data_IF_814498297087
#
_entry.id   IF_814498297087
#
_cell.length_a   1.000
_cell.length_b   1.000
_cell.length_c   1.000
_cell.angle_alpha   90.00
_cell.angle_beta   90.00
_cell.angle_gamma   90.00
#
_symmetry.space_group_name_H-M   'P 1'
#
loop_
_entity.id
_entity.type
_entity.pdbx_description
1 polymer ?
#
# COMPACT_ATOMS: atom_id res chain seq x y z
N UNK A 1 0.99 -4.88 -21.71
CA UNK A 1 0.66 -6.04 -21.58
C UNK A 1 0.20 -6.33 -22.75
N UNK A 2 -0.30 -5.54 -23.38
CA UNK A 2 -1.48 -5.62 -24.91
C UNK A 2 -0.76 -6.91 -25.55
N UNK A 3 0.97 -6.57 -26.03
CA UNK A 3 1.84 -7.60 -26.72
C UNK A 3 2.00 -8.90 -26.10
N UNK A 4 1.96 -9.49 -24.69
CA UNK A 4 1.77 -10.97 -24.25
C UNK A 4 0.76 -11.14 -24.00
N UNK A 5 -0.74 -10.61 -24.49
CA UNK A 5 -2.33 -11.12 -24.20
C UNK A 5 -2.22 -12.30 -24.80
N UNK A 6 -1.59 -12.27 -25.73
CA UNK A 6 -2.04 -13.59 -26.63
C UNK A 6 -1.33 -14.91 -26.14
N UNK A 7 0.00 -14.59 -25.91
CA UNK A 7 1.28 -16.04 -25.28
C UNK A 7 0.79 -16.03 -24.08
N UNK A 8 0.19 -15.09 -23.06
CA UNK A 8 -0.56 -15.18 -22.05
C UNK A 8 -1.30 -16.45 -21.97
N UNK A 9 -2.37 -15.99 -22.45
CA UNK A 9 -3.57 -17.09 -22.61
C UNK A 9 -3.29 -18.14 -23.17
N UNK A 10 -2.58 -18.51 -24.23
CA UNK A 10 -2.24 -19.79 -24.40
C UNK A 10 -1.44 -20.38 -23.36
N UNK A 11 -0.71 -19.78 -22.56
CA UNK A 11 -0.11 -20.12 -21.57
C UNK A 11 -0.69 -21.16 -20.59
N UNK A 12 -1.85 -19.70 -20.21
CA UNK A 12 -3.00 -20.19 -19.36
C UNK A 12 -4.02 -20.98 -19.73
N UNK A 13 -3.82 -21.52 -21.19
CA UNK A 13 -4.97 -22.47 -21.68
C UNK A 13 -3.91 -23.89 -21.58
N UNK A 14 -3.04 -23.88 -21.36
CA UNK A 14 -2.08 -25.17 -20.88
C UNK A 14 -1.30 -25.53 -21.90
N UNK A 15 -0.61 -24.54 -23.12
CA UNK A 15 0.31 -24.79 -23.77
C UNK A 15 1.53 -24.42 -23.44
N UNK A 16 2.78 -25.41 -23.16
CA UNK A 16 3.95 -25.46 -23.00
C UNK A 16 4.99 -24.59 -23.72
N UNK A 17 5.89 -24.10 -23.26
CA UNK A 17 6.99 -23.23 -23.71
C UNK A 17 6.58 -22.17 -25.00
N UNK A 18 5.62 -21.46 -24.35
CA UNK A 18 5.49 -20.02 -25.03
C UNK A 18 5.70 -18.76 -24.65
N UNK A 19 6.14 -18.70 -23.38
CA UNK A 19 6.84 -17.45 -22.27
C UNK A 19 8.25 -17.66 -22.51
N UNK A 20 8.32 -19.03 -21.67
CA UNK A 20 9.88 -19.40 -21.12
C UNK A 20 9.80 -21.10 -21.23
N UNK A 21 10.67 -21.44 -21.27
CA UNK A 21 11.05 -23.05 -21.47
C UNK A 21 10.69 -23.23 -19.48
N UNK A 22 10.58 -22.44 -18.98
CA UNK A 22 10.00 -22.99 -17.55
C UNK A 22 9.19 -22.94 -16.83
N UNK A 23 8.56 -24.40 -16.73
CA UNK A 23 7.01 -24.48 -15.86
C UNK A 23 6.55 -23.22 -15.34
N UNK A 24 5.24 -22.73 -15.73
CA UNK A 24 4.62 -21.91 -15.06
C UNK A 24 3.33 -22.64 -15.06
N UNK A 25 2.81 -22.55 -13.74
CA UNK A 25 1.84 -23.08 -12.92
C UNK A 25 1.13 -22.20 -12.51
N UNK A 26 1.47 -21.07 -12.11
CA UNK A 26 0.79 -19.92 -11.16
C UNK A 26 0.52 -18.91 -11.97
N UNK A 27 -0.74 -17.97 -12.24
CA UNK A 27 -1.25 -16.27 -12.41
C UNK A 27 -1.00 -15.84 -11.38
N UNK A 28 -0.22 -14.83 -11.76
CA UNK A 28 -0.52 -13.28 -10.57
C UNK A 28 -1.98 -12.54 -11.03
N UNK A 29 -2.92 -12.50 -10.03
CA UNK A 29 -3.70 -11.57 -10.53
C UNK A 29 -3.25 -9.74 -10.17
N UNK A 30 -3.40 -9.19 -11.03
CA UNK A 30 -3.48 -7.95 -11.07
C UNK A 30 -4.33 -7.05 -10.58
N UNK A 31 -4.63 -6.17 -10.03
CA UNK A 31 -6.12 -5.21 -9.70
C UNK A 31 -5.89 -4.01 -10.60
N UNK A 32 -6.04 -4.27 -11.97
CA UNK A 32 -5.78 -3.70 -12.89
C UNK A 32 -6.71 -2.04 -12.64
N UNK A 33 -6.43 -1.14 -13.18
CA UNK A 33 -6.51 0.32 -12.98
C UNK A 33 -7.71 0.74 -13.69
N UNK A 34 -7.70 0.01 -14.75
CA UNK A 34 -8.78 -0.14 -16.15
C UNK A 34 -9.60 -0.87 -16.19
N UNK A 35 -10.30 -1.68 -14.40
CA UNK A 35 -11.17 -2.47 -14.95
C UNK A 35 -11.45 -4.11 -15.14
N UNK A 36 -9.82 -4.51 -15.67
CA UNK A 36 -9.50 -5.50 -16.90
C UNK A 36 -8.61 -6.19 -15.79
N UNK A 37 -9.21 -7.23 -14.98
CA UNK A 37 -7.73 -8.16 -14.55
C UNK A 37 -7.19 -8.64 -15.56
N UNK A 38 -5.44 -8.16 -15.15
CA UNK A 38 -4.48 -8.80 -15.46
C UNK A 38 -3.83 -9.57 -15.16
N UNK A 39 -3.55 -10.77 -16.25
CA UNK A 39 -2.50 -12.34 -15.63
C UNK A 39 -1.28 -12.40 -15.65
N UNK A 40 -0.60 -12.33 -14.50
CA UNK A 40 1.12 -12.52 -15.23
C UNK A 40 1.53 -13.89 -14.84
N UNK A 41 2.07 -14.71 -15.91
CA UNK A 41 2.61 -16.10 -15.14
C UNK A 41 3.63 -15.73 -14.33
N UNK A 42 3.64 -16.75 -13.20
CA UNK A 42 4.74 -16.95 -12.56
C UNK A 42 5.43 -18.54 -12.13
N UNK A 43 6.96 -18.39 -12.42
CA UNK A 43 7.61 -19.08 -11.89
C UNK A 43 7.87 -19.80 -11.06
N UNK A 44 8.62 -20.84 -10.41
CA UNK A 44 8.81 -20.95 -9.43
C UNK A 44 10.29 -20.01 -8.87
N UNK A 45 10.98 -19.88 -9.91
CA UNK A 45 12.29 -19.19 -9.86
C UNK A 45 12.27 -17.84 -10.01
N UNK A 46 10.69 -16.87 -9.97
CA UNK A 46 11.21 -16.01 -9.86
C UNK A 46 10.27 -15.73 -8.67
N UNK A 47 9.06 -16.82 -8.11
CA UNK A 47 8.74 -16.65 -6.78
C UNK A 47 9.95 -16.77 -6.34
N UNK A 48 10.76 -17.76 -6.09
CA UNK A 48 12.08 -18.02 -4.93
C UNK A 48 12.57 -17.05 -4.78
N UNK A 49 12.91 -16.01 -5.83
CA UNK A 49 13.55 -14.60 -6.20
C UNK A 49 13.21 -13.47 -4.97
N UNK A 50 11.72 -13.29 -5.23
CA UNK A 50 10.78 -12.62 -4.78
C UNK A 50 10.66 -12.47 -3.19
N UNK A 51 10.87 -14.00 -2.58
CA UNK A 51 10.25 -14.15 -1.49
C UNK A 51 11.47 -14.18 -0.92
N UNK A 52 12.39 -14.45 -1.31
CA UNK A 52 13.86 -14.33 -0.72
C UNK A 52 14.49 -12.84 -0.18
N UNK A 53 14.38 -11.69 -1.25
CA UNK A 53 14.33 -10.28 -0.84
C UNK A 53 13.37 -10.19 0.56
N UNK A 54 11.79 -10.46 0.42
CA UNK A 54 10.78 -10.31 1.08
C UNK A 54 11.78 -10.69 2.52
N UNK A 55 12.38 -11.70 3.15
CA UNK A 55 12.37 -12.64 3.98
C UNK A 55 13.92 -12.28 4.47
N UNK A 56 14.91 -12.46 3.63
CA UNK A 56 16.62 -12.42 4.00
C UNK A 56 16.78 -10.98 4.45
N UNK A 57 16.19 -9.92 3.39
CA UNK A 57 16.89 -8.47 3.71
C UNK A 57 16.06 -8.07 5.17
N UNK A 58 14.52 -7.78 5.67
CA UNK A 58 14.76 -7.69 6.92
C UNK A 58 14.80 -8.05 8.17
N UNK A 59 15.15 -9.22 7.67
CA UNK A 59 15.53 -10.29 8.76
C UNK A 59 17.48 -9.64 9.16
N UNK A 60 18.15 -9.54 7.78
CA UNK A 60 19.32 -9.53 8.07
C UNK A 60 19.45 -7.46 8.23
N UNK A 61 18.53 -6.92 8.73
CA UNK A 61 18.83 -5.18 8.42
C UNK A 61 18.20 -5.02 10.08
N UNK A 62 17.45 -6.26 10.55
CA UNK A 62 16.41 -5.84 12.05
C UNK A 62 17.55 -6.65 12.92
N UNK A 63 18.11 -7.99 12.54
CA UNK A 63 18.56 -9.16 13.48
C UNK A 63 17.41 -9.78 13.87
N UNK A 64 16.40 -9.82 13.80
CA UNK A 64 15.05 -10.41 14.09
C UNK A 64 15.02 -12.23 14.15
N UNK A 65 15.75 -12.59 15.24
CA UNK A 65 15.22 -14.11 15.14
C UNK A 65 14.20 -14.10 16.25
N UNK A 66 13.40 -13.19 16.02
CA UNK A 66 12.37 -12.66 16.97
C UNK A 66 10.69 -13.63 15.96
N UNK A 67 10.08 -14.46 16.32
CA UNK A 67 9.21 -15.31 15.85
C UNK A 67 8.02 -15.27 16.45
N UNK A 68 7.55 -13.78 16.55
CA UNK A 68 5.99 -13.58 16.96
C UNK A 68 5.60 -12.23 15.87
N UNK A 69 5.29 -12.65 14.64
CA UNK A 69 4.89 -11.68 13.64
C UNK A 69 3.20 -11.67 13.06
N UNK A 70 2.76 -11.13 12.94
CA UNK A 70 1.34 -10.83 12.11
C UNK A 70 1.86 -10.04 11.11
N UNK A 71 0.85 -10.92 10.04
CA UNK A 71 0.48 -10.61 9.07
C UNK A 71 -1.25 -9.56 9.22
N UNK A 72 -1.08 -8.33 8.80
CA UNK A 72 -2.65 -7.69 8.68
C UNK A 72 -3.58 -8.13 7.63
N UNK A 73 -3.42 -8.96 6.67
CA UNK A 73 -3.92 -9.27 5.88
C UNK A 73 -4.46 -10.59 5.90
N UNK A 74 -5.23 -10.78 5.29
CA UNK A 74 -5.80 -12.31 4.92
C UNK A 74 -5.36 -12.69 3.29
N UNK A 75 -4.86 -13.48 3.26
CA UNK A 75 -4.68 -14.41 1.96
C UNK A 75 -5.56 -15.22 1.32
N UNK A 76 -5.61 -15.29 0.12
CA UNK A 76 -6.93 -16.33 -0.72
C UNK A 76 -5.75 -17.42 -1.18
N UNK A 77 -7.12 -18.79 -1.51
CA UNK A 77 -6.54 -19.63 -1.82
C UNK A 77 -6.51 -19.35 -3.32
N UNK A 78 -5.67 -20.21 -4.07
CA UNK A 78 -5.29 -20.76 -5.57
C UNK A 78 -6.98 -20.73 -6.01
N UNK A 79 -7.40 -20.15 -7.07
CA UNK A 79 -8.35 -20.36 -8.20
C UNK A 79 -7.57 -21.90 -8.40
N UNK A 80 -8.45 -21.98 -9.71
CA UNK A 80 -9.05 -23.48 -10.43
C UNK A 80 -7.70 -23.65 -10.94
N UNK A 81 -6.83 -23.16 -11.59
CA UNK A 81 -6.00 -23.10 -12.63
C UNK A 81 -4.80 -21.77 -12.06
N UNK A 82 -4.32 -21.93 -11.07
CA UNK A 82 -2.99 -21.80 -9.81
C UNK A 82 -3.27 -19.89 -10.46
N UNK A 83 -4.63 -19.56 -10.35
CA UNK A 83 -4.41 -18.02 -10.50
C UNK A 83 -4.42 -17.53 -8.87
N UNK A 84 -3.85 -16.23 -8.65
CA UNK A 84 -3.74 -15.80 -6.91
C UNK A 84 -3.23 -14.10 -7.25
N UNK A 85 -3.16 -14.08 -5.82
CA UNK A 85 -2.18 -12.66 -5.56
C UNK A 85 -0.88 -13.45 -5.54
N UNK A 86 0.09 -12.28 -5.78
CA UNK A 86 1.30 -12.31 -5.59
C UNK A 86 2.06 -12.43 -3.98
N UNK A 87 1.16 -11.59 -3.09
CA UNK A 87 1.43 -12.13 -1.70
C UNK A 87 0.97 -13.13 -1.08
N UNK A 88 -0.56 -14.08 -1.85
CA UNK A 88 -0.82 -15.26 -1.62
C UNK A 88 0.32 -16.35 -1.95
N UNK A 89 0.92 -16.10 -3.00
CA UNK A 89 1.85 -17.23 -3.30
C UNK A 89 3.02 -16.95 -2.81
N UNK A 90 3.55 -16.10 -2.15
CA UNK A 90 4.77 -15.45 -1.30
C UNK A 90 4.22 -16.53 0.09
N UNK A 91 3.44 -16.10 0.60
CA UNK A 91 2.91 -17.08 1.88
C UNK A 91 2.75 -18.49 1.52
N UNK A 92 2.08 -19.13 0.66
CA UNK A 92 2.12 -20.15 0.56
C UNK A 92 3.72 -20.66 0.36
N UNK A 93 4.56 -20.36 -0.23
CA UNK A 93 5.88 -20.28 -0.62
C UNK A 93 6.57 -20.58 1.38
N UNK A 94 6.00 -19.20 2.03
CA UNK A 94 6.98 -19.44 3.11
C UNK A 94 6.19 -20.76 4.10
N UNK A 95 4.95 -21.14 3.81
CA UNK A 95 4.11 -22.31 3.98
C UNK A 95 5.18 -23.49 4.07
N UNK A 96 6.00 -23.82 2.58
CA UNK A 96 6.22 -24.58 2.41
C UNK A 96 7.98 -25.27 2.64
N UNK A 97 8.55 -24.15 3.27
CA UNK A 97 9.80 -23.84 3.43
C UNK A 97 9.59 -24.03 5.34
N UNK A 98 8.63 -23.87 5.42
CA UNK A 98 8.06 -24.74 6.96
C UNK A 98 8.41 -23.02 8.19
N UNK A 99 8.54 -21.84 7.43
CA UNK A 99 8.41 -20.40 8.21
C UNK A 99 7.45 -20.03 8.74
N UNK A 100 6.03 -20.50 8.31
CA UNK A 100 4.68 -19.78 8.67
C UNK A 100 4.82 -20.03 10.24
N UNK A 101 5.30 -20.44 11.35
CA UNK A 101 5.34 -21.33 12.00
C UNK A 101 5.29 -19.49 12.90
N UNK A 102 6.14 -18.66 12.35
CA UNK A 102 6.50 -17.44 13.17
C UNK A 102 5.33 -16.65 13.11
N UNK A 103 3.91 -16.90 12.43
CA UNK A 103 3.45 -16.01 12.06
C UNK A 103 2.24 -16.14 13.07
N UNK A 104 1.72 -15.41 13.91
CA UNK A 104 0.54 -15.36 15.04
C UNK A 104 -0.68 -15.90 14.25
N UNK A 105 -1.51 -16.74 15.30
CA UNK A 105 -3.19 -17.13 14.37
C UNK A 105 -2.85 -18.02 13.42
N UNK A 106 -1.73 -18.13 13.07
CA UNK A 106 -1.93 -19.79 12.31
C UNK A 106 -2.27 -19.82 11.14
N UNK A 107 -2.32 -20.36 10.45
CA UNK A 107 -2.54 -21.00 8.54
C UNK A 107 -4.02 -20.92 8.56
N UNK A 108 -4.58 -21.64 9.68
CA UNK A 108 -6.65 -21.08 9.00
C UNK A 108 -6.54 -19.15 9.20
N UNK A 109 -6.11 -18.95 10.11
CA UNK A 109 -6.49 -17.16 10.17
C UNK A 109 -5.80 -16.44 9.10
N UNK A 110 -4.33 -17.23 8.68
CA UNK A 110 -3.94 -16.16 7.48
C UNK A 110 -4.57 -16.46 6.15
N UNK A 111 -5.10 -17.59 5.95
CA UNK A 111 -5.87 -18.35 4.79
C UNK A 111 -7.20 -18.07 4.22
N UNK A 112 -7.84 -17.68 4.95
CA UNK A 112 -9.06 -17.78 5.39
C UNK A 112 -9.71 -16.41 4.64
N UNK A 113 -9.73 -16.71 2.89
CA UNK A 113 -10.75 -15.85 2.11
C UNK A 113 -11.93 -15.64 2.36
N UNK A 114 -12.84 -16.02 3.72
CA UNK A 114 -13.93 -15.93 4.34
C UNK A 114 -13.84 -15.06 5.32
N UNK A 115 -13.10 -13.95 5.79
CA UNK A 115 -13.37 -12.83 6.98
C UNK A 115 -13.55 -12.11 6.36
N UNK A 116 -15.07 -11.64 7.34
CA UNK A 116 -15.64 -10.52 7.04
C UNK A 116 -15.12 -9.26 7.48
N UNK A 117 -14.74 -9.94 8.52
CA UNK A 117 -14.20 -8.64 9.97
C UNK A 117 -12.63 -8.66 9.98
N UNK A 118 -11.95 -8.01 9.28
CA UNK A 118 -10.52 -8.75 9.03
C UNK A 118 -9.66 -7.99 10.04
N UNK A 119 -10.05 -6.27 10.37
CA UNK A 119 -9.26 -5.87 11.26
C UNK A 119 -9.95 -6.39 12.97
N UNK A 120 -11.16 -6.62 13.17
CA UNK A 120 -11.42 -6.86 14.26
C UNK A 120 -10.75 -8.75 14.82
N UNK A 121 -10.77 -9.86 13.63
CA UNK A 121 -9.88 -11.16 14.09
C UNK A 121 -8.65 -10.55 13.89
N UNK A 122 -7.85 -9.60 13.48
CA UNK A 122 -6.14 -9.38 12.97
C UNK A 122 -6.15 -8.97 14.99
N UNK A 123 -7.10 -7.78 15.41
CA UNK A 123 -7.05 -7.17 16.46
C UNK A 123 -7.32 -8.32 17.83
N UNK A 124 -8.03 -9.19 17.90
CA UNK A 124 -8.34 -9.71 18.31
C UNK A 124 -7.12 -11.22 19.03
N UNK A 125 -5.89 -11.19 17.61
CA UNK A 125 -4.93 -12.03 17.52
C UNK A 125 -3.48 -10.99 18.41
N UNK A 126 -3.60 -10.19 18.08
CA UNK A 126 -2.57 -8.77 18.06
C UNK A 126 -2.68 -8.84 19.94
N UNK A 127 -3.68 -8.63 20.05
CA UNK A 127 -4.32 -8.03 21.35
C UNK A 127 -4.46 -9.40 22.51
N UNK A 128 -3.76 -10.65 22.17
CA UNK A 128 -3.93 -12.08 22.92
C UNK A 128 -2.16 -12.11 23.19
N UNK A 129 -1.42 -11.22 22.42
CA UNK A 129 0.35 -11.49 22.45
C UNK A 129 1.09 -10.32 22.94
N UNK A 130 1.16 -10.17 24.37
CA UNK A 130 1.99 -9.25 24.43
C UNK A 130 3.24 -8.93 23.84
N UNK A 131 3.43 -9.89 23.67
CA UNK A 131 5.58 -10.19 23.14
C UNK A 131 5.35 -9.99 21.25
N UNK A 132 4.56 -9.13 20.82
CA UNK A 132 4.50 -9.28 19.73
C UNK A 132 5.57 -8.19 18.73
N UNK A 133 6.45 -8.73 18.22
CA UNK A 133 7.73 -8.53 17.41
C UNK A 133 7.92 -7.77 16.24
N UNK A 134 7.04 -7.98 15.49
CA UNK A 134 6.88 -7.41 14.23
C UNK A 134 4.94 -6.80 13.23
N UNK A 135 4.96 -6.40 13.16
CA UNK A 135 3.91 -6.11 12.65
C UNK A 135 3.65 -6.34 11.02
N UNK A 136 3.45 -6.80 10.18
CA UNK A 136 4.03 -6.80 8.71
C UNK A 136 1.73 -6.41 7.86
N UNK A 137 2.36 -5.79 6.61
CA UNK A 137 1.25 -5.60 5.78
C UNK A 137 1.54 -5.74 3.83
N UNK A 138 0.72 -5.70 3.29
CA UNK A 138 1.22 -5.46 2.25
C UNK A 138 1.18 -4.07 2.13
N UNK A 139 0.61 -3.12 2.35
CA UNK A 139 0.44 -1.49 2.34
C UNK A 139 0.40 -0.75 4.18
N UNK A 140 1.44 -0.14 4.52
CA UNK A 140 1.43 0.70 5.44
C UNK A 140 -0.09 1.19 5.99
N UNK A 141 -0.89 1.44 4.59
CA UNK A 141 -2.24 1.90 4.99
C UNK A 141 -3.26 1.24 5.65
N UNK A 142 -3.09 -0.17 5.43
CA UNK A 142 -3.85 -1.29 5.87
C UNK A 142 -3.65 -1.23 7.47
N UNK A 143 -2.24 -1.18 8.10
CA UNK A 143 -1.61 -1.04 9.36
C UNK A 143 -2.31 0.50 10.11
N UNK A 144 -2.40 1.32 9.26
CA UNK A 144 -3.07 2.89 9.97
C UNK A 144 -4.39 2.64 10.09
N UNK A 145 -5.32 1.79 9.12
CA UNK A 145 -6.76 1.76 9.04
C UNK A 145 -6.95 0.57 10.11
N UNK A 146 -6.30 -0.48 10.61
CA UNK A 146 -6.20 -1.18 11.85
C UNK A 146 -6.12 -0.74 13.08
N UNK A 147 -4.95 0.36 12.68
CA UNK A 147 -5.06 0.80 14.25
C UNK A 147 -6.13 2.16 14.55
N UNK A 148 -6.64 3.02 13.62
CA UNK A 148 -7.92 3.42 13.37
C UNK A 148 -9.25 2.92 13.84
N UNK A 149 -9.00 1.40 13.44
CA UNK A 149 -9.98 0.38 14.06
C UNK A 149 -9.87 0.05 15.80
N UNK A 150 -8.68 0.12 15.91
CA UNK A 150 -8.16 -0.14 17.90
C UNK A 150 -9.23 0.64 18.88
N UNK A 151 -8.67 1.83 17.82
CA UNK A 151 -9.03 3.88 18.82
C UNK A 151 -10.48 3.85 18.86
N UNK A 152 -11.29 3.17 17.45
CA UNK A 152 -12.60 3.03 18.04
C UNK A 152 -13.30 2.40 18.29
N UNK A 153 -12.68 1.20 18.46
CA UNK A 153 -13.59 -0.23 19.08
C UNK A 153 -12.98 -0.76 20.16
N UNK A 154 -11.85 -0.09 20.56
CA UNK A 154 -11.49 -0.62 21.86
C UNK A 154 -12.07 -1.44 23.01
N UNK A 155 -12.87 -0.71 23.40
CA UNK A 155 -13.45 -0.82 24.37
C UNK A 155 -14.62 -2.29 24.22
N UNK A 156 -15.31 -2.64 23.11
CA UNK A 156 -15.92 -3.93 22.25
C UNK A 156 -15.09 -4.93 22.53
N UNK A 157 -13.62 -4.72 21.59
CA UNK A 157 -12.43 -5.48 21.84
C UNK A 157 -12.32 -6.28 23.35
N UNK A 158 -11.77 -5.06 24.26
CA UNK A 158 -11.92 -5.51 25.52
C UNK A 158 -12.87 -6.18 26.37
N UNK A 159 -14.12 -5.97 26.13
CA UNK A 159 -15.37 -6.45 26.50
C UNK A 159 -15.46 -8.03 26.10
N UNK A 160 -15.24 -8.43 24.49
CA UNK A 160 -15.14 -9.65 24.13
C UNK A 160 -14.39 -10.34 24.62
N UNK A 161 -13.30 -9.81 24.85
CA UNK A 161 -11.61 -10.55 25.29
C UNK A 161 -12.53 -11.12 26.76
N UNK A 162 -12.42 -10.06 27.58
CA UNK A 162 -12.96 -10.20 29.37
C UNK A 162 -14.16 -11.81 29.92
N UNK A 163 -15.22 -11.40 28.07
CA UNK A 163 -16.12 -12.62 28.46
C UNK A 163 -16.17 -13.63 28.11
N UNK A 164 -15.09 -13.91 27.22
CA UNK A 164 -14.79 -14.81 26.37
C UNK A 164 -15.68 -14.84 24.95
N UNK A 165 -16.03 -13.78 24.55
CA UNK A 165 -16.79 -13.58 23.65
C UNK A 165 -16.23 -13.39 21.91
N UNK A 166 -17.56 -13.57 21.43
CA UNK A 166 -17.05 -12.96 20.03
C UNK A 166 -18.41 -12.06 19.20
N UNK A 167 -18.08 -10.81 19.26
CA UNK A 167 -18.75 -9.61 18.80
C UNK A 167 -19.46 -9.60 17.22
N UNK A 168 -18.34 -10.01 16.48
CA UNK A 168 -18.55 -9.97 14.91
C UNK A 168 -19.02 -11.33 14.58
N UNK A 169 -19.89 -10.74 13.19
CA UNK A 169 -20.43 -11.62 12.54
C UNK A 169 -19.04 -12.62 11.64
N UNK A 170 -18.50 -14.15 12.33
CA UNK A 170 -17.49 -14.69 11.66
C UNK A 170 -18.11 -15.77 11.23
N UNK A 171 -17.28 -16.92 10.17
CA UNK A 171 -17.63 -18.28 9.91
C UNK A 171 -17.25 -19.46 11.52
N UNK A 172 -18.02 -20.21 11.36
CA UNK A 172 -17.87 -20.71 12.87
C UNK A 172 -16.30 -21.19 12.97
N UNK A 173 -15.80 -21.82 12.11
CA UNK A 173 -14.34 -22.47 12.05
C UNK A 173 -13.05 -20.91 12.06
N UNK A 174 -13.53 -19.80 12.00
CA UNK A 174 -12.76 -19.05 12.67
C UNK A 174 -13.02 -18.31 13.85
N UNK A 175 -14.42 -18.34 14.58
CA UNK A 175 -14.57 -18.15 15.87
C UNK A 175 -13.82 -19.43 16.81
N UNK A 176 -13.92 -20.71 16.52
CA UNK A 176 -13.00 -21.63 17.06
C UNK A 176 -11.42 -21.38 17.00
N UNK A 177 -10.99 -20.83 16.05
CA UNK A 177 -9.69 -20.66 16.17
C UNK A 177 -9.23 -19.46 16.97
N UNK A 178 -10.31 -18.15 16.64
CA UNK A 178 -10.22 -17.03 18.27
C UNK A 178 -9.97 -17.36 19.51
N UNK A 179 -11.20 -18.97 19.88
CA UNK A 179 -11.73 -19.01 20.57
C UNK A 179 -10.12 -20.10 21.62
N UNK A 180 -9.14 -20.23 20.64
CA UNK A 180 -8.02 -20.86 21.22
C UNK A 180 -6.64 -20.18 21.01
N UNK A 181 -6.98 -18.46 20.74
CA UNK A 181 -5.94 -17.69 21.42
C UNK A 181 -5.94 -17.62 23.05
N UNK A 182 -4.45 -17.26 23.11
CA UNK A 182 -3.87 -17.33 24.53
C UNK A 182 -5.61 -16.23 25.74
N UNK A 183 -5.24 -16.66 26.81
CA UNK A 183 -6.28 -16.33 27.85
C UNK A 183 -5.49 -15.07 28.23
N UNK A 184 -6.15 -13.46 28.30
CA UNK A 184 -5.20 -12.54 29.07
C UNK A 184 -5.74 -12.79 30.43
N UNK A 185 -4.90 -12.86 31.16
CA UNK A 185 -4.94 -12.61 32.31
C UNK A 185 -5.68 -10.80 32.58
N UNK A 186 -5.61 -10.91 34.10
CA UNK A 186 -6.90 -9.80 34.61
C UNK A 186 -5.81 -8.54 34.80
N UNK A 187 -4.51 -8.36 34.70
CA UNK A 187 -3.44 -7.63 35.25
C UNK A 187 -3.40 -7.02 33.51
N UNK A 188 -3.27 -8.07 32.68
CA UNK A 188 -2.96 -7.61 31.58
C UNK A 188 -3.93 -6.76 30.81
N UNK A 189 -5.24 -7.32 30.79
CA UNK A 189 -6.44 -6.49 30.56
C UNK A 189 -6.73 -5.27 31.37
N UNK A 190 -6.53 -5.08 32.50
CA UNK A 190 -6.62 -3.52 33.27
C UNK A 190 -5.34 -2.67 33.09
N UNK A 191 -4.50 -3.16 32.24
CA UNK A 191 -2.94 -2.39 31.72
C UNK A 191 -3.87 -1.77 30.37
N UNK A 192 -4.44 -2.72 29.39
CA UNK A 192 -5.09 -2.17 28.30
C UNK A 192 -6.08 -1.33 28.82
N UNK A 193 -6.85 -1.25 29.53
CA UNK A 193 -7.91 -0.61 30.16
C UNK A 193 -7.21 0.85 30.43
N UNK A 194 -6.02 1.08 31.03
CA UNK A 194 -5.78 2.12 31.77
C UNK A 194 -4.94 2.91 30.50
N UNK A 195 -4.33 2.22 29.48
CA UNK A 195 -4.02 2.76 28.51
C UNK A 195 -5.08 3.54 27.38
N UNK A 196 -6.06 2.63 27.28
CA UNK A 196 -7.25 3.34 26.37
C UNK A 196 -7.50 4.87 27.21
N UNK A 197 -7.83 4.44 28.36
CA UNK A 197 -8.93 5.54 28.85
C UNK A 197 -8.02 6.52 29.76
N UNK A 198 -6.91 6.76 29.78
CA UNK A 198 -5.46 7.61 29.73
C UNK A 198 -5.11 8.63 28.38
N UNK A 199 -5.05 7.99 27.23
CA UNK A 199 -5.20 8.43 25.78
C UNK A 199 -6.67 9.24 25.33
N UNK A 200 -7.29 9.25 26.10
CA UNK A 200 -8.76 9.09 25.00
C UNK A 200 -9.36 8.31 24.28
N UNK A 201 -8.80 7.41 24.17
CA UNK A 201 -9.20 5.81 23.27
C UNK A 201 -7.66 6.00 22.46
N UNK A 202 -7.02 7.16 22.63
CA UNK A 202 -5.73 7.11 21.67
C UNK A 202 -4.61 6.20 22.36
N UNK A 203 -3.50 5.60 21.79
CA UNK A 203 -2.82 5.29 22.20
C UNK A 203 -0.87 5.17 21.31
N UNK A 204 -0.21 4.72 21.63
CA UNK A 204 0.95 4.11 20.71
C UNK A 204 1.06 2.87 20.81
N UNK A 205 1.59 2.56 19.79
CA UNK A 205 1.56 0.76 20.11
C UNK A 205 2.87 0.44 20.53
N UNK A 206 3.84 1.01 21.10
CA UNK A 206 5.05 0.78 21.88
C UNK A 206 4.26 0.36 23.19
N UNK A 207 3.07 1.27 23.86
CA UNK A 207 2.36 1.26 24.95
C UNK A 207 1.90 -0.31 24.76
N UNK A 208 1.14 -0.77 24.06
CA UNK A 208 0.27 -1.79 23.99
C UNK A 208 1.48 -2.94 23.59
N UNK A 209 2.23 -2.81 23.11
CA UNK A 209 3.31 -4.02 22.34
C UNK A 209 4.76 -3.54 22.88
N UNK A 210 5.03 -3.87 23.96
CA UNK A 210 6.92 -3.28 24.51
C UNK A 210 7.97 -3.88 23.44
N UNK A 211 7.39 -5.02 23.16
CA UNK A 211 8.29 -5.86 22.47
C UNK A 211 8.61 -5.67 20.92
N UNK A 212 7.81 -3.97 20.14
CA UNK A 212 7.30 -4.49 18.81
C UNK A 212 8.52 -3.74 18.31
N UNK A 213 9.48 -4.29 17.34
CA UNK A 213 10.67 -3.98 17.20
C UNK A 213 10.46 -2.96 15.50
N UNK A 214 9.80 -3.30 14.79
CA UNK A 214 9.27 -3.13 13.77
C UNK A 214 7.73 -3.05 12.81
N UNK A 215 7.58 -1.77 12.17
CA UNK A 215 6.06 -2.41 11.47
C UNK A 215 6.57 -2.53 9.94
N UNK A 216 6.12 -2.85 8.84
CA UNK A 216 6.33 -3.30 7.48
C UNK A 216 5.30 -3.58 6.75
N UNK A 217 5.62 -2.37 5.57
CA UNK A 217 4.75 -2.42 4.53
C UNK A 217 5.07 -1.54 2.85
N UNK A 218 4.47 -1.54 2.28
CA UNK A 218 4.68 -1.09 0.83
C UNK A 218 3.96 0.85 1.66
N UNK A 219 5.22 1.31 1.41
CA UNK A 219 4.80 2.41 2.04
C UNK A 219 5.70 3.67 0.48
N UNK A 220 5.90 5.16 1.45
CA UNK A 220 6.88 5.60 0.32
C UNK A 220 6.39 6.81 -0.14
N UNK A 221 7.08 8.16 -1.31
CA UNK A 221 6.38 9.52 -1.31
C UNK A 221 5.19 9.02 -1.81
N UNK A 222 4.37 8.10 -2.90
CA UNK A 222 3.43 7.92 -3.01
C UNK A 222 2.20 7.72 -2.15
N UNK A 223 2.50 7.58 -0.95
CA UNK A 223 1.71 6.93 0.20
C UNK A 223 2.08 7.93 1.33
N UNK A 224 2.96 9.14 1.37
CA UNK A 224 3.40 9.96 2.40
C UNK A 224 2.29 10.30 3.53
N UNK A 225 1.53 10.59 3.19
CA UNK A 225 0.59 11.57 3.72
C UNK A 225 0.12 9.74 4.99
N UNK A 226 -0.30 9.24 3.96
CA UNK A 226 -1.04 7.57 5.06
C UNK A 226 0.24 7.29 6.32
N UNK A 227 1.36 7.48 5.70
CA UNK A 227 2.46 7.10 6.06
C UNK A 227 2.95 7.94 7.84
N UNK A 228 3.08 9.17 7.15
CA UNK A 228 2.77 10.68 8.19
C UNK A 228 1.95 10.17 9.27
N UNK A 229 0.63 9.57 8.86
CA UNK A 229 -0.58 9.41 9.75
C UNK A 229 -0.49 8.57 10.89
N UNK A 230 0.52 7.30 9.93
CA UNK A 230 0.83 5.90 10.56
C UNK A 230 1.76 6.25 11.72
N UNK A 231 2.54 7.17 11.84
CA UNK A 231 3.31 8.02 12.87
C UNK A 231 2.80 8.59 14.07
N UNK A 232 1.52 9.00 14.06
CA UNK A 232 0.85 8.81 15.24
C UNK A 232 0.53 7.72 16.16
N UNK A 233 0.81 7.06 15.56
CA UNK A 233 0.52 5.53 16.33
C UNK A 233 1.61 4.63 16.48
N UNK A 234 2.70 4.77 15.79
CA UNK A 234 3.86 4.18 16.05
C UNK A 234 4.89 4.68 16.76
N UNK A 235 5.05 6.24 16.94
CA UNK A 235 5.86 6.87 17.78
C UNK A 235 7.26 6.70 17.17
N UNK A 236 8.51 5.97 17.75
CA UNK A 236 9.52 5.81 17.64
C UNK A 236 9.50 4.70 16.89
N UNK A 237 8.60 3.42 17.07
CA UNK A 237 8.60 2.10 16.23
C UNK A 237 9.06 2.25 14.86
N UNK A 238 10.22 2.12 13.91
CA UNK A 238 10.60 2.23 13.06
C UNK A 238 9.90 1.51 12.33
N UNK A 239 9.86 2.24 10.81
CA UNK A 239 9.21 1.63 9.18
C UNK A 239 10.12 0.81 8.73
N UNK A 240 9.78 -0.66 8.26
CA UNK A 240 10.83 -0.99 7.20
C UNK A 240 9.54 -0.86 6.05
N UNK A 241 10.25 -0.19 5.40
CA UNK A 241 9.44 0.09 3.77
C UNK A 241 9.80 -1.16 2.87
N UNK A 242 9.10 -2.55 2.94
CA UNK A 242 9.30 -3.43 1.80
C UNK A 242 10.12 -3.43 0.50
N UNK A 243 9.91 -2.86 -0.17
CA UNK A 243 10.42 -2.41 -1.27
C UNK A 243 9.41 -1.89 -2.58
N UNK A 244 10.16 -1.90 -3.82
CA UNK A 244 9.36 -1.95 -4.73
C UNK A 244 8.81 -3.56 -5.59
N UNK A 245 7.89 -3.87 -5.31
CA UNK A 245 7.66 -5.06 -5.71
C UNK A 245 6.33 -4.79 -6.49
N UNK A 246 6.27 -5.28 -7.70
CA UNK A 246 4.62 -5.65 -8.84
C UNK A 246 4.63 -7.07 -8.78
N UNK A 247 3.61 -7.42 -10.00
CA UNK A 247 3.46 -8.81 -10.37
C UNK A 247 3.94 -8.84 -11.59
N UNK A 248 4.53 -8.21 -11.89
CA UNK A 248 5.84 -8.74 -12.92
C UNK A 248 7.26 -8.60 -12.14
N UNK A 249 7.44 -7.99 -11.18
CA UNK A 249 8.97 -8.37 -10.90
C UNK A 249 9.13 -7.99 -9.30
N UNK A 250 10.17 -8.52 -8.03
CA UNK A 250 10.58 -7.63 -6.97
C UNK A 250 11.54 -7.05 -7.98
N UNK A 251 11.52 -5.31 -7.74
CA UNK A 251 12.56 -4.61 -8.29
C UNK A 251 13.33 -3.87 -7.58
N UNK A 252 13.34 -4.04 -6.02
CA UNK A 252 13.84 -3.18 -4.99
C UNK A 252 13.61 -3.38 -4.02
N UNK A 253 14.63 -3.47 -2.94
CA UNK A 253 14.30 -3.97 -1.78
C UNK A 253 14.67 -2.66 -0.65
N UNK A 254 14.22 -2.38 0.25
CA UNK A 254 15.02 -1.41 1.20
C UNK A 254 16.23 -1.70 2.13
N UNK A 255 16.98 -0.70 1.93
CA UNK A 255 18.55 -1.20 2.79
C UNK A 255 18.28 -0.76 4.15
N UNK A 256 17.50 0.05 4.09
CA UNK A 256 17.39 0.80 5.41
C UNK A 256 15.84 1.02 6.24
N UNK A 257 15.87 1.11 7.55
CA UNK A 257 14.42 1.55 8.32
C UNK A 257 14.23 2.62 8.20
N UNK A 258 13.48 3.00 8.05
CA UNK A 258 12.36 4.61 8.42
C UNK A 258 12.87 5.12 6.68
N UNK A 259 13.47 4.94 5.71
CA UNK A 259 13.64 5.42 4.42
C UNK A 259 12.69 4.82 2.94
N UNK A 260 11.82 5.59 2.25
CA UNK A 260 11.36 4.59 1.48
C UNK A 260 12.53 4.66 -0.14
N UNK A 261 13.41 4.85 0.10
CA UNK A 261 14.63 4.73 -0.72
C UNK A 261 14.66 2.97 -1.32
N UNK A 262 14.96 2.54 -2.44
CA UNK A 262 15.35 1.04 -2.66
C UNK A 262 16.53 0.57 -3.53
N UNK A 263 17.50 -0.18 -2.76
CA UNK A 263 18.31 -0.63 -3.56
C UNK A 263 17.91 -1.66 -4.93
N UNK A 264 18.26 -1.41 -6.48
CA UNK A 264 17.74 -2.75 -6.91
C UNK A 264 18.49 -3.66 -6.96
N UNK A 265 17.17 -4.81 -7.14
CA UNK A 265 17.04 -5.83 -7.04
C UNK A 265 17.68 -6.80 -8.05
N UNK A 266 19.44 -6.39 -8.94
CA UNK A 266 19.53 -7.14 -9.93
C UNK A 266 19.32 -8.35 -10.59
N UNK A 267 18.97 -9.15 -9.71
CA UNK A 267 19.28 -10.90 -9.77
C UNK A 267 17.91 -11.34 -9.86
N UNK A 268 16.35 -10.65 -9.63
CA UNK A 268 15.26 -10.31 -9.84
C UNK A 268 14.61 -10.67 -11.35
N UNK A 269 15.59 -9.81 -12.39
CA UNK A 269 15.44 -9.54 -13.71
C UNK A 269 16.16 -8.90 -14.23
N UNK A 270 16.04 -8.88 -15.42
CA UNK A 270 17.27 -8.04 -16.38
C UNK A 270 16.57 -6.65 -16.67
N UNK A 271 17.26 -5.36 -16.03
CA UNK A 271 16.40 -4.07 -15.99
C UNK A 271 17.51 -3.63 -17.02
N UNK A 272 16.11 -2.95 -17.50
CA UNK A 272 16.76 -1.61 -18.95
C UNK A 272 15.59 -0.57 -18.06
N UNK A 273 16.42 0.58 -18.57
CA UNK A 273 15.61 2.08 -18.29
C UNK A 273 15.25 2.79 -19.38
N UNK A 274 14.14 3.29 -19.08
CA UNK A 274 13.97 4.50 -20.19
C UNK A 274 13.25 5.97 -19.72
N UNK A 275 14.43 6.72 -20.25
CA UNK A 275 14.29 7.75 -19.40
C UNK A 275 13.05 8.58 -20.18
N UNK A 276 12.33 9.41 -19.70
CA UNK A 276 11.10 10.20 -20.06
C UNK A 276 11.23 11.14 -21.32
N UNK A 277 12.45 11.28 -21.70
CA UNK A 277 12.51 12.24 -22.81
C UNK A 277 12.79 11.37 -24.11
N UNK A 278 13.22 10.46 -23.85
CA UNK A 278 14.21 9.19 -24.86
C UNK A 278 12.95 8.50 -25.32
N UNK A 279 13.28 7.61 -26.38
CA UNK A 279 12.74 6.24 -27.31
C UNK A 279 13.58 5.22 -26.92
N UNK A 280 14.80 5.35 -26.57
CA UNK A 280 15.67 4.03 -26.43
C UNK A 280 16.11 4.46 -24.40
N UNK A 281 15.88 3.03 -24.31
CA UNK A 281 16.56 2.14 -23.07
C UNK A 281 17.93 2.38 -23.28
N UNK A 282 18.25 3.13 -21.55
CA UNK A 282 19.84 2.28 -20.65
C UNK A 282 19.58 1.45 -20.25
N UNK A 283 20.52 1.30 -19.62
CA UNK A 283 21.62 -0.39 -18.83
C UNK A 283 22.22 0.74 -17.48
N UNK A 284 21.71 0.20 -16.80
CA UNK A 284 22.41 0.12 -15.00
C UNK A 284 23.73 1.08 -15.35
N UNK A 285 24.64 1.06 -15.59
CA UNK A 285 25.54 1.79 -15.83
C UNK A 285 25.93 3.05 -16.17
N UNK A 286 24.04 3.62 -17.10
CA UNK A 286 24.23 4.70 -17.75
C UNK A 286 23.18 5.31 -17.20
N UNK A 287 22.88 5.13 -15.46
CA UNK A 287 21.70 5.98 -14.99
C UNK A 287 22.22 7.21 -14.19
N UNK A 288 21.28 8.22 -14.67
CA UNK A 288 22.42 9.49 -13.69
C UNK A 288 21.39 9.81 -12.77
N UNK A 289 22.56 9.92 -11.77
CA UNK A 289 21.03 10.70 -10.62
C UNK A 289 20.53 11.76 -10.62
N UNK A 290 18.90 11.73 -9.49
CA UNK A 290 18.47 12.73 -10.18
C UNK A 290 17.57 12.17 -10.88
N UNK A 291 17.40 11.70 -12.51
CA UNK A 291 17.14 11.42 -13.35
C UNK A 291 15.68 10.52 -13.12
N UNK A 292 14.90 10.70 -13.72
CA UNK A 292 13.75 9.91 -13.93
C UNK A 292 13.34 8.74 -14.96
N UNK A 293 12.99 7.55 -14.65
CA UNK A 293 12.97 6.23 -15.57
C UNK A 293 11.72 5.31 -15.64
N UNK A 294 11.25 5.47 -16.70
CA UNK A 294 10.28 3.60 -16.34
C UNK A 294 11.17 2.58 -16.41
N UNK A 295 11.07 1.40 -15.44
CA UNK A 295 11.56 0.16 -15.90
C UNK A 295 11.38 -0.66 -16.55
N UNK A 296 11.94 -0.88 -17.81
CA UNK A 296 12.06 -2.16 -18.67
C UNK A 296 12.30 -3.44 -18.52
N UNK A 297 11.41 -4.25 -18.01
CA UNK A 297 12.27 -5.33 -17.38
C UNK A 297 11.96 -7.16 -18.49
N UNK A 298 12.82 -7.68 -18.18
CA UNK A 298 13.14 -8.96 -18.48
C UNK A 298 12.97 -10.28 -17.41
N UNK A 299 12.11 -11.17 -17.26
CA UNK A 299 11.77 -11.38 -16.55
C UNK A 299 12.28 -13.01 -16.12
N UNK A 300 12.15 -14.10 -15.71
CA UNK A 300 12.37 -15.69 -15.35
C UNK A 300 10.61 -16.06 -15.85
N UNK A 301 9.90 -15.52 -15.57
CA UNK A 301 8.28 -15.23 -16.39
C UNK A 301 8.23 -15.93 -17.57
N UNK A 302 9.13 -14.80 -18.17
CA UNK A 302 8.42 -14.43 -20.08
C UNK A 302 8.35 -13.77 -20.45
N UNK A 303 8.22 -12.54 -19.52
CA UNK A 303 8.12 -11.15 -19.86
C UNK A 303 9.78 -10.85 -20.71
N UNK A 304 9.30 -10.11 -22.14
CA UNK A 304 10.51 -9.62 -22.27
C UNK A 304 10.71 -8.23 -22.64
N UNK A 305 11.73 -7.82 -22.13
CA UNK A 305 11.43 -5.99 -22.12
C UNK A 305 9.66 -5.25 -21.78
N UNK A 306 9.45 -5.97 -21.10
CA UNK A 306 7.93 -5.30 -20.49
C UNK A 306 8.23 -4.35 -19.98
N UNK A 307 7.56 -3.23 -20.29
CA UNK A 307 7.37 -1.59 -19.64
C UNK A 307 6.92 -1.69 -18.65
N UNK A 308 7.23 -1.63 -17.40
CA UNK A 308 6.54 -1.36 -16.29
C UNK A 308 5.12 -0.69 -16.17
N UNK A 309 5.51 0.49 -16.57
CA UNK A 309 4.43 1.75 -16.36
C UNK A 309 4.40 2.58 -15.08
N UNK A 310 5.39 2.37 -14.28
CA UNK A 310 5.96 3.16 -13.16
C UNK A 310 7.36 3.54 -13.26
N UNK A 311 7.27 4.70 -12.58
CA UNK A 311 7.98 5.32 -12.69
C UNK A 311 9.15 5.54 -11.79
N UNK A 312 10.32 5.62 -11.81
CA UNK A 312 11.80 5.97 -10.55
C UNK A 312 12.37 7.21 -10.57
N UNK A 313 12.82 7.37 -9.66
CA UNK A 313 13.89 8.61 -9.47
C UNK A 313 15.35 7.60 -8.98
N UNK A 314 16.29 8.02 -9.81
CA UNK A 314 17.68 7.79 -9.04
C UNK A 314 17.82 8.74 -8.14
N UNK A 315 17.77 8.02 -7.03
CA UNK A 315 18.44 9.11 -5.79
C UNK A 315 19.74 8.98 -5.24
N UNK A 316 20.66 8.09 -5.94
CA UNK A 316 22.41 7.77 -5.73
C UNK A 316 22.60 6.34 -6.05
N UNK A 317 23.98 5.78 -5.69
CA UNK A 317 23.98 4.16 -5.49
C UNK A 317 24.56 3.88 -4.06
N UNK A 318 24.27 2.72 -3.87
CA UNK A 318 25.01 2.05 -2.93
C UNK A 318 25.60 0.94 -3.20
N UNK A 319 27.60 1.48 -3.43
CA UNK A 319 28.56 0.73 -4.37
C UNK A 319 28.60 0.91 -6.02
N UNK A 320 27.77 -0.25 -6.53
CA UNK A 320 27.21 -0.31 -7.52
C UNK A 320 26.02 -0.67 -7.89
N UNK A 321 24.91 -0.51 -6.56
CA UNK A 321 23.70 -1.33 -7.05
C UNK A 321 22.77 0.52 -6.65
N UNK A 322 22.00 0.77 -8.27
CA UNK A 322 21.19 2.25 -8.12
C UNK A 322 20.13 2.23 -6.72
N UNK A 323 19.96 3.04 -6.07
CA UNK A 323 19.36 3.97 -5.25
C UNK A 323 17.99 4.60 -5.83
N UNK A 324 16.91 4.32 -5.28
CA UNK A 324 15.93 5.15 -6.20
C UNK A 324 14.97 4.92 -5.50
N UNK A 325 13.46 5.91 -5.54
CA UNK A 325 12.49 6.01 -5.01
C UNK A 325 11.49 5.95 -6.22
N UNK A 326 9.76 5.33 -5.74
CA UNK A 326 9.01 5.24 -6.66
C UNK A 326 8.26 6.23 -6.57
N UNK A 327 7.91 7.32 -7.84
CA UNK A 327 7.40 8.93 -8.01
C UNK A 327 6.05 8.75 -8.03
N UNK A 328 5.78 7.47 -8.72
CA UNK A 328 3.92 7.34 -9.46
C UNK A 328 4.39 6.15 -10.65
N UNK A 329 3.27 6.33 -11.42
CA UNK A 329 2.53 5.61 -12.55
C UNK A 329 2.78 6.26 -13.74
N UNK A 330 3.40 6.31 -14.98
CA UNK A 330 2.90 6.66 -16.22
C UNK A 330 1.53 6.62 -16.48
N UNK A 331 0.77 7.87 -16.07
CA UNK A 331 -0.45 8.22 -16.13
C UNK A 331 -1.40 8.48 -15.62
N UNK A 332 -1.09 7.92 -14.03
CA UNK A 332 -1.32 8.52 -12.79
C UNK A 332 -0.47 10.05 -12.53
N UNK A 333 -1.55 10.87 -13.45
CA UNK A 333 -0.66 12.56 -13.70
C UNK A 333 -1.60 13.18 -13.69
N UNK A 334 -2.12 14.15 -12.81
CA UNK A 334 -3.72 15.26 -13.00
C UNK A 334 -2.51 16.00 -13.96
N UNK A 335 -2.81 16.17 -15.40
CA UNK A 335 -3.07 17.44 -16.17
C UNK A 335 -4.10 17.62 -16.86
N UNK A 336 -4.60 19.17 -16.71
CA UNK A 336 -5.54 19.79 -17.37
C UNK A 336 -5.07 20.55 -18.93
N UNK A 337 -3.99 21.39 -18.47
CA UNK A 337 -3.71 22.39 -18.83
C UNK A 337 -1.95 22.44 -19.85
N UNK A 338 -1.33 21.24 -19.04
CA UNK A 338 -0.05 20.85 -19.03
C UNK A 338 1.11 20.85 -17.92
N UNK A 339 0.25 21.35 -17.15
CA UNK A 339 0.79 21.46 -15.52
C UNK A 339 1.77 19.93 -15.12
N UNK A 340 1.31 18.89 -15.03
CA UNK A 340 1.54 17.43 -15.30
C UNK A 340 1.67 17.42 -13.66
N UNK A 341 0.92 17.40 -13.10
CA UNK A 341 0.90 16.97 -11.09
C UNK A 341 0.72 15.26 -10.87
N UNK A 342 2.46 14.70 -10.74
CA UNK A 342 2.23 13.46 -10.38
C UNK A 342 1.86 12.96 -8.86
N UNK A 343 1.58 11.83 -8.43
CA UNK A 343 1.20 11.96 -7.21
C UNK A 343 2.26 12.07 -5.82
N UNK A 344 3.32 12.29 -6.14
CA UNK A 344 4.52 12.58 -5.52
C UNK A 344 4.34 13.97 -4.73
N UNK A 345 4.50 15.12 -5.88
CA UNK A 345 4.05 16.33 -5.86
C UNK A 345 2.90 16.73 -5.58
N UNK A 346 1.58 16.24 -5.46
CA UNK A 346 0.52 16.06 -5.12
C UNK A 346 0.12 15.87 -3.70
N UNK A 347 1.49 14.72 -3.16
CA UNK A 347 1.34 14.32 -1.78
C UNK A 347 1.85 15.42 -1.15
N UNK A 348 3.20 15.81 -1.48
CA UNK A 348 4.03 17.09 -0.74
C UNK A 348 3.51 18.17 -0.51
N UNK A 349 2.51 18.80 -1.68
CA UNK A 349 2.08 19.67 -1.32
C UNK A 349 0.71 19.63 -0.20
N UNK A 350 0.01 18.55 -0.36
CA UNK A 350 -1.25 18.28 0.93
C UNK A 350 -0.38 18.24 1.68
N UNK A 351 0.70 17.86 2.16
CA UNK A 351 1.12 17.58 3.28
C UNK A 351 1.69 19.05 3.90
N UNK A 352 2.33 19.72 3.17
CA UNK A 352 2.72 21.15 3.43
C UNK A 352 1.61 21.94 3.80
N UNK A 353 0.51 21.76 3.40
CA UNK A 353 -1.31 22.28 3.59
C UNK A 353 -1.71 21.98 4.83
N UNK A 354 -1.16 20.48 4.71
CA UNK A 354 -1.75 20.09 6.35
C UNK A 354 -1.33 20.51 7.54
N UNK A 355 0.14 20.78 7.61
CA UNK A 355 0.57 21.56 8.50
C UNK A 355 0.40 23.27 9.05
N UNK A 356 -0.24 23.68 7.94
CA UNK A 356 -0.22 25.36 7.76
C UNK A 356 -1.83 25.77 8.08
N UNK A 357 -2.96 24.29 8.11
CA UNK A 357 -4.25 24.34 8.09
C UNK A 357 -4.64 23.81 9.20
N UNK A 358 -5.02 22.38 8.78
CA UNK A 358 -5.06 21.39 9.83
C UNK A 358 -4.77 20.27 9.54
N UNK A 359 -4.59 19.14 10.61
CA UNK A 359 -4.71 17.88 9.94
C UNK A 359 -5.90 17.52 8.74
N UNK A 360 -5.31 16.83 7.88
CA UNK A 360 -5.55 16.22 6.64
C UNK A 360 -5.53 14.46 6.79
N UNK A 361 -6.35 13.50 6.89
CA UNK A 361 -6.39 12.61 7.60
C UNK A 361 -6.67 11.17 6.35
N UNK A 362 -7.38 11.74 5.22
CA UNK A 362 -7.35 11.21 3.85
C UNK A 362 -7.06 12.24 2.88
N UNK A 363 -7.27 11.93 1.21
CA UNK A 363 -7.35 12.93 0.29
C UNK A 363 -7.31 12.13 -0.89
N UNK A 364 -8.34 12.80 -2.04
CA UNK A 364 -7.73 12.47 -3.18
C UNK A 364 -8.06 13.78 -4.06
N UNK A 365 -7.74 13.64 -5.59
CA UNK A 365 -7.90 14.28 -6.23
C UNK A 365 -8.67 13.92 -8.06
N UNK A 366 -9.18 14.94 -8.63
CA UNK A 366 -9.31 14.68 -9.76
C UNK A 366 -9.49 16.11 -10.86
N UNK A 367 -9.89 16.03 -11.95
CA UNK A 367 -9.43 17.23 -12.61
C UNK A 367 -11.48 17.62 -13.14
N UNK A 368 -11.53 18.49 -12.69
CA UNK A 368 -12.93 19.26 -12.84
C UNK A 368 -13.02 20.13 -14.03
N UNK A 369 -13.76 19.48 -14.96
CA UNK A 369 -14.20 20.01 -16.04
C UNK A 369 -15.39 20.92 -16.25
N UNK A 370 -16.37 21.03 -15.17
CA UNK A 370 -17.67 21.52 -15.17
C UNK A 370 -16.98 23.34 -15.52
N UNK A 371 -16.59 23.29 -15.22
CA UNK A 371 -16.44 25.34 -15.53
C UNK A 371 -14.90 25.56 -16.26
N UNK A 372 -14.80 26.77 -16.46
CA UNK A 372 -13.64 27.12 -17.51
C UNK A 372 -13.21 28.68 -16.76
N UNK A 373 -12.07 28.54 -16.51
CA UNK A 373 -10.92 27.39 -16.74
C UNK A 373 -10.75 26.07 -15.97
N UNK A 374 -11.03 24.78 -16.50
CA UNK A 374 -11.29 23.71 -15.53
C UNK A 374 -9.95 24.13 -14.08
N UNK A 375 -10.18 22.82 -13.89
CA UNK A 375 -9.49 22.78 -11.88
C UNK A 375 -9.48 21.56 -11.37
N UNK A 376 -8.06 21.62 -10.39
CA UNK A 376 -8.03 20.53 -9.40
C UNK A 376 -9.88 20.35 -8.43
N UNK A 377 -10.64 19.27 -8.20
CA UNK A 377 -11.41 19.00 -6.92
C UNK A 377 -10.64 17.59 -6.11
N UNK A 378 -9.81 18.48 -5.02
CA UNK A 378 -9.56 18.24 -4.10
C UNK A 378 -10.66 17.66 -2.87
N UNK A 379 -11.05 16.23 -2.30
CA UNK A 379 -11.77 15.83 -1.52
C UNK A 379 -11.07 15.23 -0.17
N UNK A 380 -11.26 16.35 0.95
CA UNK A 380 -9.92 15.84 1.79
C UNK A 380 -10.76 15.35 3.44
N UNK A 381 -10.69 14.72 4.11
CA UNK A 381 -10.95 13.94 5.08
C UNK A 381 -10.25 15.13 6.31
N UNK A 382 -11.09 16.07 6.59
CA UNK A 382 -10.54 17.40 7.70
C UNK A 382 -11.54 18.20 8.06
N UNK A 383 -10.89 19.11 9.11
CA UNK A 383 -11.64 19.96 9.60
C UNK A 383 -11.40 21.42 9.53
N UNK A 384 -10.26 21.03 8.27
CA UNK A 384 -9.75 22.44 8.11
C UNK A 384 -11.05 23.75 7.12
N UNK A 385 -11.13 25.07 7.43
CA UNK A 385 -11.28 25.42 6.55
C UNK A 385 -11.97 25.09 4.78
N UNK A 386 -12.42 25.21 3.96
CA UNK A 386 -12.07 24.72 2.78
C UNK A 386 -11.83 25.99 1.60
N UNK A 387 -11.87 26.83 1.77
CA UNK A 387 -11.95 28.20 1.36
C UNK A 387 -10.44 28.35 1.73
N UNK A 388 -9.98 28.36 3.24
CA UNK A 388 -8.61 28.55 3.49
C UNK A 388 -7.66 27.44 2.86
N UNK A 389 -8.16 25.88 3.23
CA UNK A 389 -7.03 25.26 2.15
C UNK A 389 -7.15 25.04 0.88
N UNK A 390 -8.02 25.65 0.17
CA UNK A 390 -8.13 26.06 -1.38
C UNK A 390 -6.68 26.42 -1.97
N UNK A 391 -6.94 27.89 -0.64
CA UNK A 391 -5.67 28.97 -1.07
C UNK A 391 -4.48 28.63 -0.84
N UNK A 392 -3.98 28.14 0.36
CA UNK A 392 -2.85 27.25 0.47
C UNK A 392 -2.28 25.95 -0.17
N UNK A 393 -3.28 24.90 -0.53
CA UNK A 393 -2.90 24.19 -1.35
C UNK A 393 -2.41 24.85 -2.83
N UNK A 394 -3.51 25.87 -3.44
CA UNK A 394 -2.58 26.40 -4.78
C UNK A 394 -1.35 26.93 -4.48
N UNK A 395 -0.85 27.37 -3.73
CA UNK A 395 0.26 27.94 -3.18
C UNK A 395 1.53 26.71 -3.14
N UNK A 396 0.47 25.84 -2.62
CA UNK A 396 1.68 24.18 -2.18
C UNK A 396 1.85 23.83 -3.57
N UNK A 397 0.82 23.93 -4.64
CA UNK A 397 1.19 23.41 -6.12
C UNK A 397 1.79 24.28 -6.65
N UNK A 398 1.95 25.20 -6.83
CA UNK A 398 2.86 26.44 -7.17
C UNK A 398 4.12 25.80 -6.82
N UNK A 399 4.99 26.04 -5.52
CA UNK A 399 6.38 25.80 -4.80
C UNK A 399 6.76 24.28 -5.21
N UNK A 400 5.48 23.26 -5.70
CA UNK A 400 6.20 21.59 -5.98
C UNK A 400 6.58 21.59 -7.71
N UNK A 401 5.65 22.35 -8.27
CA UNK A 401 5.64 22.40 -9.65
C UNK A 401 5.52 23.81 -10.54
N UNK A 402 6.72 23.74 -11.20
CA UNK A 402 6.62 25.36 -12.05
C UNK A 402 5.53 25.26 -13.24
N UNK A 403 5.48 23.93 -13.50
CA UNK A 403 4.97 23.57 -14.72
C UNK A 403 3.38 24.10 -14.36
N UNK A 404 2.72 23.90 -13.28
CA UNK A 404 1.51 24.09 -12.08
C UNK A 404 1.42 26.27 -11.93
N UNK A 405 2.44 26.35 -11.74
CA UNK A 405 2.58 27.80 -11.63
C UNK A 405 2.54 28.72 -12.66
N UNK A 406 3.44 28.45 -14.04
CA UNK A 406 3.25 29.10 -15.31
C UNK A 406 1.83 28.69 -16.08
N UNK A 407 0.76 27.67 -15.66
CA UNK A 407 -0.29 27.38 -15.90
C UNK A 407 -1.34 28.40 -15.32
N UNK A 408 -1.34 28.52 -14.28
CA UNK A 408 -1.90 29.18 -12.97
C UNK A 408 -1.65 30.76 -13.46
N UNK A 409 -0.52 30.97 -13.61
CA UNK A 409 -0.58 32.33 -13.97
C UNK A 409 -0.79 33.05 -14.97
N UNK A 410 -0.95 31.72 -16.19
CA UNK A 410 -1.30 32.16 -17.53
C UNK A 410 -2.84 32.19 -17.97
N UNK A 411 -3.61 31.95 -16.54
CA UNK A 411 -5.15 31.73 -15.90
C UNK A 411 -5.37 30.47 -17.03
N UNK A 412 -4.91 29.29 -16.73
CA UNK A 412 -5.10 28.53 -18.22
C UNK A 412 -5.85 27.08 -17.46
N UNK A 413 -5.72 27.46 -15.82
CA UNK A 413 -6.32 26.58 -15.40
C UNK A 413 -7.10 27.22 -14.09
N UNK A 414 -8.18 26.86 -13.08
CA UNK A 414 -8.58 27.65 -11.88
C UNK A 414 -8.21 27.09 -11.03
N UNK A 415 -8.01 27.94 -9.83
CA UNK A 415 -7.76 27.58 -8.28
C UNK A 415 -7.91 26.61 -7.98
N UNK A 416 -8.06 25.58 -7.52
CA UNK A 416 -8.17 23.92 -7.16
C UNK A 416 -9.59 24.19 -6.15
N UNK A 417 -10.58 23.51 -5.99
CA UNK A 417 -12.26 24.08 -5.27
C UNK A 417 -11.36 22.22 -4.07
N UNK A 418 -11.53 22.61 -2.70
CA UNK A 418 -10.96 21.36 -1.29
C UNK A 418 -12.93 21.15 -1.38
N UNK A 419 -13.46 19.98 -1.26
CA UNK A 419 -14.52 19.35 -0.54
C UNK A 419 -14.27 18.80 1.14
N UNK A 420 -14.66 19.45 2.25
CA UNK A 420 -13.95 19.03 3.53
C UNK A 420 -14.75 17.60 3.82
N UNK A 421 -14.60 16.65 4.18
CA UNK A 421 -15.07 15.34 4.66
C UNK A 421 -14.53 15.17 5.69
N UNK A 422 -15.67 14.34 6.31
CA UNK A 422 -15.53 13.40 7.96
C UNK A 422 -14.17 12.42 7.74
N UNK A 423 -13.35 11.49 8.84
CA UNK A 423 -12.56 10.47 8.57
C UNK A 423 -13.52 9.25 8.05
N UNK A 424 -13.07 8.68 7.27
CA UNK A 424 -13.35 7.35 6.79
C UNK A 424 -14.52 7.32 5.74
N UNK A 425 -14.74 8.63 4.99
CA UNK A 425 -16.12 8.58 4.02
C UNK A 425 -14.77 8.43 2.94
N UNK A 426 -13.94 8.53 2.32
CA UNK A 426 -13.18 8.05 1.16
C UNK A 426 -13.04 6.66 0.86
N UNK A 427 -12.48 6.28 2.05
CA UNK A 427 -12.36 4.75 1.89
C UNK A 427 -13.61 3.84 1.76
N UNK A 428 -14.97 4.60 2.66
CA UNK A 428 -15.99 3.69 2.46
C UNK A 428 -17.23 3.68 1.08
N UNK A 429 -16.39 5.28 0.54
CA UNK A 429 -16.97 4.96 -0.72
C UNK A 429 -16.58 4.55 -2.21
N UNK A 430 -15.10 4.66 -1.71
CA UNK A 430 -14.67 4.27 -3.15
C UNK A 430 -13.86 2.83 -2.86
N UNK A 431 -13.51 2.37 -1.57
CA UNK A 431 -13.33 1.08 -1.54
C UNK A 431 -14.40 -0.11 -1.41
N UNK A 432 -14.09 -1.49 -2.26
CA UNK A 432 -14.56 -2.55 -2.42
C UNK A 432 -14.13 -3.51 -0.90
N UNK A 433 -14.91 -4.10 -0.04
CA UNK A 433 -14.42 -5.09 0.56
C UNK A 433 -13.89 -6.09 -0.08
N UNK A 434 -13.52 -6.30 -1.01
CA UNK A 434 -12.74 -7.34 -1.45
C UNK A 434 -11.35 -7.21 -2.09
N UNK A 435 -10.80 -6.32 -1.62
CA UNK A 435 -9.37 -5.97 -1.73
C UNK A 435 -8.38 -6.09 -1.17
N UNK A 436 -7.14 -5.54 -1.30
CA UNK A 436 -6.49 -5.08 -0.78
C UNK A 436 -6.38 -3.61 -1.13
N UNK A 437 -6.59 -2.79 0.03
CA UNK A 437 -6.88 -1.13 -0.02
C UNK A 437 -5.53 -0.27 -0.27
N UNK A 438 -5.74 -0.12 -1.84
CA UNK A 438 -4.68 0.36 -2.39
C UNK A 438 -5.05 1.90 -2.05
N UNK A 439 -4.73 2.98 -1.93
CA UNK A 439 -5.25 4.44 -1.90
C UNK A 439 -4.88 5.05 -3.07
N UNK A 440 -6.01 5.31 -3.79
CA UNK A 440 -6.04 6.09 -5.15
C UNK A 440 -6.16 7.78 -4.92
N UNK A 441 -5.24 7.92 -5.13
CA UNK A 441 -4.89 9.42 -5.45
C UNK A 441 -5.26 10.46 -6.13
N UNK A 442 -5.51 10.14 -7.46
CA UNK A 442 -6.03 10.83 -8.79
C UNK A 442 -7.51 9.38 -8.59
N UNK A 443 -8.50 10.23 -8.85
CA UNK A 443 -9.54 9.44 -9.57
C UNK A 443 -10.08 9.21 -10.67
N UNK A 444 -10.35 8.64 -11.31
CA UNK A 444 -10.54 8.69 -13.28
C UNK A 444 -12.56 9.48 -13.16
N UNK A 445 -12.74 9.63 -14.32
CA UNK A 445 -14.05 10.47 -14.00
C UNK A 445 -15.40 9.70 -13.62
N UNK A 446 -15.43 8.47 -13.66
CA UNK A 446 -16.16 7.31 -12.79
C UNK A 446 -16.40 7.71 -11.44
N UNK A 447 -15.15 7.62 -10.92
CA UNK A 447 -15.13 7.63 -9.66
C UNK A 447 -15.26 8.92 -8.82
N UNK A 448 -14.66 9.67 -9.46
CA UNK A 448 -14.78 11.29 -9.08
C UNK A 448 -16.73 11.67 -9.53
N UNK A 449 -17.27 11.43 -10.29
CA UNK A 449 -18.71 11.54 -10.16
C UNK A 449 -19.61 10.54 -9.24
N UNK A 450 -18.71 9.50 -8.94
CA UNK A 450 -20.08 8.31 -8.24
C UNK A 450 -19.32 8.94 -6.77
N UNK A 451 -18.40 9.65 -6.35
CA UNK A 451 -17.81 10.65 -4.87
C UNK A 451 -18.75 11.45 -4.94
N UNK A 452 -18.64 12.76 -4.95
CA UNK A 452 -19.43 13.78 -5.69
C UNK A 452 -20.94 12.85 -5.66
N UNK A 453 -21.95 11.94 -5.97
CA UNK A 453 -23.11 11.76 -5.70
C UNK A 453 -23.13 10.98 -3.84
N UNK A 454 -21.96 10.88 -4.03
CA UNK A 454 -21.69 10.55 -2.43
C UNK A 454 -21.95 11.10 -1.73
N UNK A 455 -21.40 12.12 -2.00
CA UNK A 455 -20.92 13.64 -0.99
C UNK A 455 -22.49 14.30 -1.15
N UNK A 456 -23.46 14.75 -2.40
CA UNK A 456 -24.79 15.31 -2.49
C UNK A 456 -26.23 14.25 -2.00
N UNK A 457 -25.93 13.42 -1.30
CA UNK A 457 -26.62 12.30 -0.62
C UNK A 457 -26.71 13.06 0.64
N UNK A 458 -25.18 12.73 1.36
CA UNK A 458 -25.29 13.48 2.60
C UNK A 458 -25.82 14.65 3.08
N UNK A 459 -25.12 15.48 2.34
CA UNK A 459 -25.71 16.98 2.28
C UNK A 459 -27.72 17.13 2.62
N UNK A 460 -28.04 16.65 1.83
CA UNK A 460 -29.95 16.39 1.80
C UNK A 460 -30.08 15.66 3.06
N UNK A 461 -29.56 14.66 3.89
CA UNK A 461 -29.68 14.06 5.21
C UNK A 461 -29.60 15.34 6.58
#
# INVERSE_FOLDING_TARGET
>A
YDDFEEYIQRTYSGEDNILTAYPIRNFILSSGTKGRVKRFPLTEEALFRYSSHIIDIPTAITGADDKKMIHTSVFRPFGSRGETLLSSAHYRYIDSIGNLQEYLGGKKLLFSGRVTDVPYVKLRIMLAYEDLSAIQSIFLYDVLLLFRYLEKNHSMLLDDIKRGRISAELPEDIKEEINRLPALDAGRIKELENIFSSGGGSFTASEIWKNLKYISGIGGRCFAMQTRMLKKYTGDIPIYYFGYASSEVMAGAAPEMDKAEYALCSDCAYFEFLPEDSSETVTIKQLDTGRIYEPVVTTFSGLYRYKTGDLIKITGFKEQAPLFEVIGRKGDILNIAGEKIDTASMNDAVSRASEETSDIDDFCAAADYSVIPARFHIFAETKADEKQLSEVLDDKLKAVSADYEDIRELKMLGRPIVTCLENGFISGALFNEKGHNKPKLFLIQEQYEKLKQEVAKRERK
#
